data_IF_007219364863
#
_entry.id   IF_007219364863
#
_cell.length_a   1.000
_cell.length_b   1.000
_cell.length_c   1.000
_cell.angle_alpha   90.00
_cell.angle_beta   90.00
_cell.angle_gamma   90.00
#
_symmetry.space_group_name_H-M   'P 1'
#
loop_
_entity.id
_entity.type
_entity.pdbx_description
1 polymer ?
#
# COMPACT_ATOMS: atom_id res chain seq x y z
N UNK A 1 12.05 12.07 -1.24
CA UNK A 1 11.80 11.00 -0.27
C UNK A 1 11.09 9.97 -0.99
N UNK A 2 11.74 8.78 -1.41
CA UNK A 2 11.27 7.64 -2.25
C UNK A 2 10.30 7.12 -2.08
N UNK A 3 10.03 6.91 -0.42
CA UNK A 3 9.23 5.94 0.30
C UNK A 3 7.72 7.16 0.00
N UNK A 4 7.63 8.45 0.02
CA UNK A 4 6.24 9.36 -0.09
C UNK A 4 6.19 9.01 -1.79
N UNK A 5 7.06 9.18 -2.83
CA UNK A 5 6.88 8.70 -4.15
C UNK A 5 6.15 7.38 -4.19
N UNK A 6 6.55 6.72 -3.48
CA UNK A 6 5.93 4.95 -3.68
C UNK A 6 4.43 5.03 -2.91
N UNK A 7 4.42 5.94 -1.91
CA UNK A 7 3.33 6.02 -1.48
C UNK A 7 1.77 6.60 -2.23
N UNK A 8 2.58 7.77 -2.55
CA UNK A 8 1.80 8.34 -3.30
C UNK A 8 1.25 7.55 -5.02
N UNK A 9 2.22 6.66 -5.59
CA UNK A 9 1.80 5.84 -6.59
C UNK A 9 1.00 4.58 -6.02
N UNK A 10 0.82 3.76 -4.96
CA UNK A 10 0.04 2.78 -4.08
C UNK A 10 -1.40 3.50 -3.79
N UNK A 11 -1.23 5.01 -3.89
CA UNK A 11 -2.63 5.70 -3.58
C UNK A 11 -3.47 5.68 -5.05
N UNK A 12 -2.78 6.33 -6.30
CA UNK A 12 -3.12 5.63 -7.41
C UNK A 12 -3.67 4.56 -7.80
N UNK A 13 -2.95 3.65 -7.68
CA UNK A 13 -3.43 2.11 -7.82
C UNK A 13 -4.67 2.04 -7.22
N UNK A 14 -4.33 2.63 -5.81
CA UNK A 14 -5.38 2.10 -4.51
C UNK A 14 -6.91 2.39 -5.01
N UNK A 15 -7.35 3.87 -5.67
CA UNK A 15 -8.07 4.31 -6.68
C UNK A 15 -8.85 3.11 -7.43
N UNK A 16 -7.94 3.13 -8.47
CA UNK A 16 -8.52 1.87 -9.63
C UNK A 16 -9.09 0.52 -8.40
N UNK A 17 -8.12 0.21 -8.04
CA UNK A 17 -8.19 -0.73 -7.10
C UNK A 17 -9.50 -0.94 -6.75
N UNK A 18 -9.92 0.11 -5.54
CA UNK A 18 -10.94 0.41 -5.17
C UNK A 18 -11.71 0.41 -5.87
N UNK A 19 -12.00 0.89 -7.37
CA UNK A 19 -13.16 0.97 -7.85
C UNK A 19 -13.77 -0.49 -8.37
N UNK A 20 -12.79 -1.72 -8.42
CA UNK A 20 -13.20 -2.69 -8.81
C UNK A 20 -13.92 -3.52 -7.83
N UNK A 21 -12.96 -3.61 -6.62
CA UNK A 21 -13.73 -3.89 -4.91
C UNK A 21 -15.32 -3.82 -5.16
N UNK A 22 -15.61 -2.13 -5.45
CA UNK A 22 -16.96 -1.54 -5.42
C UNK A 22 -18.07 -2.03 -6.17
N UNK A 23 -17.94 -2.75 -6.97
CA UNK A 23 -18.88 -3.83 -7.74
C UNK A 23 -19.05 -5.35 -7.10
N UNK A 24 -18.06 -5.73 -6.18
CA UNK A 24 -18.39 -6.87 -5.24
C UNK A 24 -19.12 -6.22 -4.19
N UNK A 25 -20.61 -6.73 -3.45
CA UNK A 25 -21.14 -6.54 -2.71
C UNK A 25 -20.31 -6.58 -1.42
N UNK A 26 -19.40 -7.88 -1.35
CA UNK A 26 -18.83 -8.34 -0.27
C UNK A 26 -17.28 -7.68 0.06
N UNK A 27 -16.61 -7.00 -0.87
CA UNK A 27 -15.88 -6.18 -0.48
C UNK A 27 -16.32 -4.71 -0.98
N UNK A 28 -17.62 -3.82 -0.54
CA UNK A 28 -17.65 -2.91 -0.64
C UNK A 28 -16.88 -1.87 0.25
N UNK A 29 -17.42 -2.62 1.74
CA UNK A 29 -16.43 -1.77 2.78
C UNK A 29 -15.54 -2.42 2.58
N UNK A 30 -14.46 -3.29 2.19
CA UNK A 30 -13.18 -3.25 2.07
C UNK A 30 -12.44 -2.40 0.96
N UNK A 31 -13.17 -2.16 0.03
CA UNK A 31 -12.66 -0.62 -0.59
C UNK A 31 -12.48 0.26 0.12
N UNK A 32 -13.48 0.87 1.03
CA UNK A 32 -13.04 2.09 1.64
C UNK A 32 -12.55 2.09 2.79
N UNK A 33 -11.87 0.98 3.56
CA UNK A 33 -10.74 0.51 4.16
C UNK A 33 -9.30 0.72 3.67
N UNK A 34 -9.49 0.08 2.57
CA UNK A 34 -8.17 -0.07 1.59
C UNK A 34 -7.93 1.83 0.97
N UNK A 35 -8.77 2.05 0.75
CA UNK A 35 -8.67 3.57 -0.25
C UNK A 35 -8.31 4.43 0.83
N UNK A 36 -8.80 4.34 2.01
CA UNK A 36 -7.94 4.81 3.30
C UNK A 36 -6.96 4.85 3.89
N UNK A 37 -6.57 3.54 4.01
CA UNK A 37 -5.26 2.99 4.34
C UNK A 37 -4.30 3.53 3.58
N UNK A 38 -4.83 3.09 2.13
CA UNK A 38 -3.43 3.67 1.73
C UNK A 38 -3.04 5.31 1.18
N UNK A 39 -4.28 5.96 1.57
CA UNK A 39 -3.89 7.49 1.49
C UNK A 39 -3.67 7.96 2.83
N UNK A 40 -3.65 6.74 3.81
CA UNK A 40 -3.06 7.20 4.96
C UNK A 40 -1.50 7.24 5.50
N UNK A 41 -0.78 6.37 4.08
CA UNK A 41 0.36 6.29 4.12
C UNK A 41 1.16 7.24 3.88
N UNK A 42 0.89 8.31 3.12
CA UNK A 42 0.97 9.38 2.15
C UNK A 42 1.17 10.86 2.99
N UNK A 43 -0.18 10.56 3.78
CA UNK A 43 -0.44 11.63 4.51
C UNK A 43 0.50 11.89 5.94
N UNK A 44 0.49 10.62 6.48
CA UNK A 44 1.21 10.74 7.51
C UNK A 44 2.70 10.92 7.32
N UNK A 45 3.12 10.60 6.38
CA UNK A 45 4.60 11.14 5.79
C UNK A 45 5.10 12.39 5.29
N UNK A 46 3.91 12.97 5.09
CA UNK A 46 4.14 14.49 4.52
C UNK A 46 3.67 15.22 6.06
N UNK A 47 2.87 14.96 7.15
CA UNK A 47 2.76 15.20 8.03
C UNK A 47 4.34 15.06 9.06
N UNK A 48 5.04 13.80 9.10
CA UNK A 48 5.87 13.37 10.13
C UNK A 48 6.86 14.54 9.57
N UNK A 49 7.20 14.39 7.84
CA UNK A 49 8.12 15.59 7.71
C UNK A 49 8.27 17.01 7.78
N UNK A 50 6.52 17.43 7.83
CA UNK A 50 6.56 18.69 8.76
C UNK A 50 7.01 18.85 10.23
N UNK A 51 7.42 17.73 10.79
CA UNK A 51 7.74 18.00 12.25
C UNK A 51 8.96 18.68 12.83
N UNK A 52 8.88 19.33 13.59
CA UNK A 52 10.60 19.90 13.86
C UNK A 52 11.40 19.00 14.59
N UNK A 53 10.49 18.03 15.84
CA UNK A 53 11.14 17.06 16.46
C UNK A 53 11.17 15.90 16.00
N UNK A 54 12.76 15.15 16.05
CA UNK A 54 12.45 13.94 15.76
C UNK A 54 11.52 12.85 16.11
N UNK A 55 11.27 12.63 17.44
CA UNK A 55 10.44 12.05 18.34
C UNK A 55 9.43 11.93 17.13
N UNK A 56 8.42 13.17 17.11
CA UNK A 56 7.55 13.15 16.48
C UNK A 56 7.26 13.11 15.26
N UNK A 57 8.40 13.20 14.34
CA UNK A 57 8.45 12.73 13.15
C UNK A 57 8.56 11.27 13.03
N UNK A 58 9.30 10.85 14.01
CA UNK A 58 8.93 9.44 14.27
C UNK A 58 7.56 8.97 14.56
N UNK A 59 6.94 9.52 15.24
CA UNK A 59 5.46 9.02 15.31
C UNK A 59 4.43 9.05 14.19
N UNK A 60 4.67 10.12 13.57
CA UNK A 60 4.03 10.00 12.48
C UNK A 60 4.46 8.62 11.15
N UNK A 61 5.63 8.73 11.26
CA UNK A 61 6.55 7.48 10.32
C UNK A 61 5.88 6.12 10.74
N UNK A 62 5.47 5.87 12.16
CA UNK A 62 5.07 4.46 12.28
C UNK A 62 3.19 4.77 12.04
N UNK A 63 2.82 5.45 12.12
CA UNK A 63 1.61 6.29 11.99
C UNK A 63 1.27 5.57 10.09
N UNK A 64 2.54 5.66 9.42
CA UNK A 64 2.72 5.66 8.19
C UNK A 64 2.89 3.60 7.87
N UNK A 65 3.72 3.62 8.31
CA UNK A 65 3.97 2.18 8.67
C UNK A 65 2.94 0.99 8.80
N UNK A 66 1.42 1.64 10.14
CA UNK A 66 -0.07 0.91 10.33
C UNK A 66 -0.50 0.96 9.25
N UNK A 67 -0.03 1.83 8.60
CA UNK A 67 -1.40 2.44 7.18
C UNK A 67 -1.12 1.18 6.19
N UNK A 68 0.23 1.15 5.75
CA UNK A 68 1.41 0.52 4.98
C UNK A 68 0.56 -1.20 5.32
N UNK A 69 0.68 -1.37 6.36
CA UNK A 69 0.70 -2.72 7.16
C UNK A 69 -0.78 -3.03 6.62
N UNK A 70 -1.89 -2.23 7.44
CA UNK A 70 -3.53 -2.30 7.08
C UNK A 70 -3.95 -2.67 5.77
N UNK A 71 -2.97 -1.61 4.80
CA UNK A 71 -3.56 -1.72 3.19
C UNK A 71 -2.84 -3.29 2.51
N UNK A 72 -2.21 -3.74 2.81
CA UNK A 72 -1.37 -4.89 2.85
C UNK A 72 -2.21 -5.85 2.66
N UNK A 73 -2.64 -5.91 3.90
CA UNK A 73 -3.49 -7.20 4.77
C UNK A 73 -4.84 -6.70 4.16
N UNK A 74 -5.77 -5.59 3.43
CA UNK A 74 -7.05 -5.41 2.52
C UNK A 74 -6.54 -6.10 1.31
N UNK A 75 -5.54 -5.78 0.65
CA UNK A 75 -5.00 -6.38 -0.89
C UNK A 75 -5.25 -7.99 -0.76
N UNK A 76 -4.50 -8.71 0.08
CA UNK A 76 -4.60 -10.22 0.57
C UNK A 76 -6.22 -10.52 0.51
N UNK A 77 -6.97 -9.85 1.44
CA UNK A 77 -8.42 -9.85 1.44
C UNK A 77 -9.30 -9.79 0.16
N UNK A 78 -8.88 -8.62 -0.14
CA UNK A 78 -9.58 -8.56 -1.76
C UNK A 78 -9.16 -9.35 -2.94
N UNK A 79 -8.00 -10.09 -2.76
CA UNK A 79 -7.40 -11.01 -4.09
C UNK A 79 -8.18 -11.59 -4.89
N UNK A 80 -9.34 -12.28 -3.72
CA UNK A 80 -10.27 -12.88 -5.13
C UNK A 80 -11.17 -11.93 -5.99
N UNK A 81 -11.65 -10.85 -5.84
CA UNK A 81 -11.96 -9.85 -6.58
C UNK A 81 -10.58 -8.91 -7.37
N UNK A 82 -9.53 -8.88 -6.81
CA UNK A 82 -8.44 -8.09 -7.87
C UNK A 82 -8.09 -9.15 -8.66
N UNK A 83 -7.34 -10.41 -8.38
CA UNK A 83 -7.01 -11.38 -9.02
C UNK A 83 -5.17 -11.16 -8.44
N UNK A 84 -5.08 -12.42 -8.31
CA UNK A 84 -3.96 -12.81 -7.79
C UNK A 84 -2.56 -11.53 -8.46
N UNK A 85 -2.36 -11.45 -9.61
CA UNK A 85 -1.53 -10.90 -10.36
C UNK A 85 -1.66 -9.27 -9.65
N UNK A 86 -2.74 -8.96 -9.41
CA UNK A 86 -2.68 -7.60 -8.89
C UNK A 86 -2.33 -7.68 -7.61
N UNK A 87 -3.23 -8.11 -6.84
CA UNK A 87 -3.05 -8.29 -5.45
C UNK A 87 -1.63 -8.88 -5.15
N UNK A 88 -0.79 -9.34 -5.58
CA UNK A 88 0.38 -9.57 -5.14
C UNK A 88 1.55 -8.28 -5.74
N UNK A 89 1.05 -7.60 -6.73
CA UNK A 89 2.02 -6.82 -7.35
C UNK A 89 1.90 -5.79 -6.58
N UNK A 90 0.07 -5.45 -5.84
CA UNK A 90 0.39 -4.27 -4.76
C UNK A 90 0.79 -4.65 -3.41
N UNK A 91 0.79 -5.98 -2.97
CA UNK A 91 1.87 -6.50 -1.74
C UNK A 91 2.66 -6.09 -1.56
N UNK A 92 3.52 -6.51 -2.53
CA UNK A 92 4.94 -6.28 -2.90
C UNK A 92 5.08 -4.80 -2.90
N UNK A 93 4.45 -3.80 -3.34
CA UNK A 93 4.87 -2.09 -4.01
C UNK A 93 4.63 -1.61 -1.99
N UNK A 94 3.83 -2.15 -1.12
CA UNK A 94 3.16 -1.98 0.71
C UNK A 94 4.65 -2.53 1.42
N UNK A 95 5.08 -4.04 0.77
CA UNK A 95 6.15 -4.27 1.44
C UNK A 95 7.78 -3.60 1.61
N UNK A 96 7.64 -3.05 0.12
CA UNK A 96 8.70 -2.08 -0.01
C UNK A 96 8.73 -0.63 0.72
N UNK A 97 7.47 -0.22 1.02
CA UNK A 97 7.42 0.92 1.47
C UNK A 97 7.09 0.84 2.94
N UNK A 98 7.28 -0.58 3.50
CA UNK A 98 7.29 -0.93 5.04
C UNK A 98 8.50 -1.24 4.90
N UNK A 99 9.74 -1.69 4.24
CA UNK A 99 10.65 -1.58 4.25
C UNK A 99 11.69 -0.41 4.49
N UNK A 100 11.67 0.92 3.24
CA UNK A 100 11.71 1.82 3.56
C UNK A 100 11.33 3.20 5.19
N UNK A 101 10.21 2.25 5.21
CA UNK A 101 9.58 3.23 6.66
C UNK A 101 10.54 2.39 8.27
N UNK A 102 10.61 1.08 7.98
CA UNK A 102 11.58 -0.04 8.90
C UNK A 102 13.04 0.76 9.20
N UNK A 103 13.70 1.22 7.81
CA UNK A 103 14.55 2.10 8.06
C UNK A 103 15.03 3.19 7.88
N UNK A 104 14.14 4.20 8.11
CA UNK A 104 13.88 5.32 8.70
C UNK A 104 13.37 5.62 10.14
N UNK A 105 12.44 5.20 10.58
CA UNK A 105 12.11 4.90 11.88
C UNK A 105 12.94 4.61 13.18
N UNK A 106 13.91 3.96 12.64
CA UNK A 106 14.71 3.69 13.63
C UNK A 106 16.30 4.81 14.04
N UNK A 107 16.27 5.40 12.89
CA UNK A 107 17.34 6.54 12.63
C UNK A 107 16.64 8.33 13.57
N UNK A 108 15.61 8.32 13.64
CA UNK A 108 14.36 9.16 14.13
C UNK A 108 14.73 9.16 15.64
N UNK A 109 14.51 7.65 16.26
CA UNK A 109 14.72 7.09 17.65
C UNK A 109 15.73 6.38 18.51
N UNK A 110 17.04 6.35 17.01
CA UNK A 110 18.20 5.22 17.89
C UNK A 110 18.00 4.30 17.96
N UNK A 111 16.66 3.34 17.53
CA UNK A 111 16.52 1.85 18.18
C UNK A 111 16.61 1.04 16.51
N UNK A 112 16.72 -0.24 16.74
CA UNK A 112 16.29 -0.97 15.73
C UNK A 112 14.87 -1.64 15.83
N UNK A 113 14.30 -1.48 14.83
CA UNK A 113 12.71 -2.13 14.59
C UNK A 113 12.72 -3.43 13.62
N UNK A 114 12.24 -5.11 14.05
CA UNK A 114 12.38 -5.81 13.21
C UNK A 114 10.63 -5.61 12.57
N UNK A 115 10.91 -6.58 11.58
CA UNK A 115 9.60 -6.84 10.70
C UNK A 115 9.34 -8.29 11.37
N UNK A 116 7.88 -8.37 11.46
CA UNK A 116 7.59 -9.54 11.77
C UNK A 116 7.53 -10.85 10.59
N UNK A 117 7.89 -11.93 10.34
CA UNK A 117 7.75 -12.38 9.21
C UNK A 117 6.45 -12.52 8.47
N UNK A 118 6.12 -12.26 7.59
CA UNK A 118 5.14 -12.03 7.00
C UNK A 118 4.61 -14.10 7.26
N UNK A 119 3.42 -13.75 7.55
CA UNK A 119 2.38 -15.33 7.52
C UNK A 119 1.90 -15.93 6.22
N UNK A 120 2.07 -14.73 5.33
CA UNK A 120 1.68 -15.40 3.30
C UNK A 120 3.11 -15.54 2.63
N UNK A 121 3.35 -16.63 2.22
CA UNK A 121 4.47 -16.72 1.42
C UNK A 121 3.77 -15.82 0.07
N UNK A 122 4.19 -14.92 0.37
CA UNK A 122 4.04 -14.16 -1.12
C UNK A 122 5.50 -14.01 -1.30
N UNK A 123 5.66 -14.53 -2.90
CA UNK A 123 6.77 -14.83 -2.97
C UNK A 123 7.75 -13.52 -3.03
N UNK A 124 8.07 -13.32 -2.28
CA UNK A 124 8.94 -11.91 -2.15
C UNK A 124 10.42 -11.88 -2.69
N UNK A 125 10.54 -12.55 -4.13
CA UNK A 125 11.82 -13.16 -4.37
C UNK A 125 12.37 -12.11 -4.88
N UNK A 126 13.35 -10.98 -4.97
CA UNK A 126 13.67 -9.81 -5.64
C UNK A 126 12.80 -8.61 -6.44
N UNK A 127 11.98 -8.62 -5.68
CA UNK A 127 11.22 -7.22 -6.46
C UNK A 127 12.05 -6.16 -5.89
N UNK A 128 12.68 -5.90 -6.97
CA UNK A 128 13.31 -4.69 -7.18
C UNK A 128 12.39 -3.54 -7.38
N UNK A 129 12.64 -2.15 -6.49
CA UNK A 129 11.30 -1.31 -6.47
C UNK A 129 10.90 -0.65 -8.16
N UNK A 130 11.96 -0.74 -9.04
CA UNK A 130 11.92 -0.47 -10.50
C UNK A 130 11.26 -1.13 -11.26
N UNK A 131 11.42 -2.36 -10.95
CA UNK A 131 10.88 -3.34 -11.77
C UNK A 131 9.27 -3.58 -11.59
N UNK A 132 8.97 -3.19 -10.32
CA UNK A 132 7.25 -3.34 -9.59
C UNK A 132 6.77 -1.45 -10.47
N UNK A 133 7.49 -0.93 -10.50
CA UNK A 133 6.97 0.20 -11.30
C UNK A 133 6.66 0.12 -12.60
N UNK A 134 7.60 -0.81 -13.12
CA UNK A 134 7.79 -0.95 -15.04
C UNK A 134 6.78 -2.21 -15.33
N UNK A 135 5.95 -2.97 -14.66
CA UNK A 135 5.02 -4.28 -14.53
C UNK A 135 4.05 -3.97 -13.89
N UNK A 136 3.19 -2.59 -14.22
CA UNK A 136 2.01 -2.49 -13.21
C UNK A 136 0.90 -3.07 -14.01
N UNK A 137 0.83 -4.23 -13.42
CA UNK A 137 -0.88 -4.77 -13.63
C UNK A 137 -2.08 -3.71 -13.27
N UNK A 138 -2.80 -3.49 -14.04
CA UNK A 138 -4.26 -3.25 -14.05
C UNK A 138 -5.40 -3.68 -14.17
N UNK A 139 -6.21 -3.69 -12.98
CA UNK A 139 -7.62 -3.98 -13.10
C UNK A 139 -7.78 -4.00 -14.55
N UNK A 140 -8.96 -4.94 -15.06
CA UNK A 140 -9.39 -5.48 -16.29
C UNK A 140 -10.43 -4.09 -16.07
N UNK A 141 -10.52 -3.41 -17.17
CA UNK A 141 -12.02 -2.41 -17.50
C UNK A 141 -12.74 -3.58 -17.93
N UNK A 142 -13.71 -3.86 -16.83
CA UNK A 142 -14.89 -4.34 -17.63
C UNK A 142 -15.20 -3.36 -18.42
N UNK A 143 -15.76 -4.08 -19.52
CA UNK A 143 -16.17 -3.12 -20.62
C UNK A 143 -17.73 -3.29 -20.34
N UNK A 144 -18.14 -1.87 -19.86
CA UNK A 144 -19.44 -1.75 -20.09
C UNK A 144 -20.37 -2.23 -20.73
N UNK A 145 -20.79 -3.80 -21.16
CA UNK A 145 -22.04 -4.34 -21.98
C UNK A 145 -23.14 -3.70 -21.95
N UNK A 146 -23.16 -2.78 -21.40
CA UNK A 146 -24.47 -1.69 -21.10
C UNK A 146 -24.35 -0.62 -22.24
N UNK A 147 -23.44 -0.35 -23.08
CA UNK A 147 -23.84 0.84 -23.90
C UNK A 147 -24.71 -0.02 -25.44
N UNK A 148 -25.96 -1.03 -25.25
CA UNK A 148 -26.14 -0.95 -26.65
C UNK A 148 -27.92 -1.18 -26.33
N UNK A 149 -28.57 -0.45 -25.37
CA UNK A 149 -29.96 -0.33 -26.21
C UNK A 149 -30.69 1.05 -25.44
#
# INVERSE_FOLDING_TARGET
MEVYRLSLFAGDLGWRDATKLMRDRRTLKLSDQLYSAVGSISANLAEGYSRSSHKDQARFYEYSLGSAREARNWYFEGRHVLGEPIASHRMQLLTQIIRHLLNIIPSERGYSMKEEPATYQIALANSDPENLLRQIPMPEETLDATRNT
#
